data_IF_004278442760
#
_entry.id   IF_004278442760
#
_cell.length_a   1.000
_cell.length_b   1.000
_cell.length_c   1.000
_cell.angle_alpha   90.00
_cell.angle_beta   90.00
_cell.angle_gamma   90.00
#
_symmetry.space_group_name_H-M   'P 1'
#
loop_
_entity.id
_entity.type
_entity.pdbx_description
1 polymer ?
#
# COMPACT_ATOMS: atom_id res chain seq x y z
N UNK A 1 11.69 31.08 -14.79
CA UNK A 1 10.07 31.02 -15.52
C UNK A 1 10.65 29.77 -16.37
N UNK A 2 11.80 28.97 -17.24
CA UNK A 2 11.65 27.74 -17.41
C UNK A 2 11.36 26.89 -16.66
N UNK A 3 11.22 26.27 -15.28
CA UNK A 3 11.13 25.15 -14.29
C UNK A 3 9.79 25.18 -14.42
N UNK A 4 9.02 25.81 -14.67
CA UNK A 4 7.75 25.94 -14.23
C UNK A 4 7.02 25.22 -15.84
N UNK A 5 7.15 25.54 -16.64
CA UNK A 5 6.79 25.15 -18.10
C UNK A 5 6.99 23.48 -18.38
N UNK A 6 8.13 23.32 -17.61
CA UNK A 6 8.67 21.31 -17.34
C UNK A 6 7.59 20.95 -16.30
N UNK A 7 7.71 21.91 -15.35
CA UNK A 7 6.75 21.06 -14.16
C UNK A 7 5.45 20.34 -14.83
N UNK A 8 4.76 21.73 -15.37
CA UNK A 8 3.31 21.31 -15.90
C UNK A 8 3.13 20.21 -16.60
N UNK A 9 4.06 19.87 -17.63
CA UNK A 9 4.14 18.82 -18.95
C UNK A 9 4.18 17.91 -17.93
N UNK A 10 5.32 17.54 -16.87
CA UNK A 10 5.75 16.34 -16.07
C UNK A 10 3.96 16.01 -15.19
N UNK A 11 3.54 17.13 -14.62
CA UNK A 11 2.18 16.46 -14.22
C UNK A 11 1.12 16.83 -15.16
N UNK A 12 0.97 16.61 -16.36
CA UNK A 12 -0.12 15.96 -17.21
C UNK A 12 0.58 14.57 -17.75
N UNK A 13 1.80 14.60 -18.11
CA UNK A 13 2.30 13.39 -18.28
C UNK A 13 2.34 12.30 -17.41
N UNK A 14 2.15 12.67 -16.00
CA UNK A 14 2.30 11.27 -14.79
C UNK A 14 0.89 11.41 -14.47
N UNK A 15 -0.26 12.70 -14.86
CA UNK A 15 -1.68 12.50 -14.55
C UNK A 15 -2.38 11.63 -15.91
N UNK A 16 -1.86 11.47 -17.35
CA UNK A 16 -2.10 10.57 -18.02
C UNK A 16 -1.95 8.87 -17.59
N UNK A 17 -0.63 8.84 -17.09
CA UNK A 17 -0.32 7.58 -16.96
C UNK A 17 -1.11 7.04 -15.95
N UNK A 18 -1.65 7.87 -15.40
CA UNK A 18 -2.30 7.59 -13.70
C UNK A 18 -3.54 6.97 -13.84
N UNK A 19 -3.71 7.99 -14.73
CA UNK A 19 -5.50 7.32 -15.44
C UNK A 19 -5.22 6.54 -15.86
N UNK A 20 -4.90 5.65 -16.83
CA UNK A 20 -4.35 4.76 -18.05
C UNK A 20 -4.49 3.74 -17.41
N UNK A 21 -3.34 3.53 -16.07
CA UNK A 21 -3.04 2.81 -15.31
C UNK A 21 -4.06 2.40 -14.08
N UNK A 22 -5.00 3.19 -13.70
CA UNK A 22 -5.82 2.99 -13.16
C UNK A 22 -7.25 2.63 -13.90
N UNK A 23 -7.07 3.00 -15.05
CA UNK A 23 -8.00 2.05 -15.88
C UNK A 23 -7.64 0.54 -16.33
N UNK A 24 -6.57 -0.09 -16.30
CA UNK A 24 -5.77 -1.27 -16.72
C UNK A 24 -6.48 -1.93 -15.86
N UNK A 25 -5.89 -1.32 -14.27
CA UNK A 25 -6.06 -1.96 -13.25
C UNK A 25 -7.30 -2.46 -12.76
N UNK A 26 -8.44 -1.99 -13.14
CA UNK A 26 -10.36 -1.91 -13.13
C UNK A 26 -10.38 -3.19 -14.05
N UNK A 27 -10.13 -3.13 -15.37
CA UNK A 27 -9.99 -3.54 -16.15
C UNK A 27 -9.34 -5.36 -16.31
N UNK A 28 -8.16 -5.14 -15.34
CA UNK A 28 -7.36 -6.21 -15.66
C UNK A 28 -6.60 -6.54 -14.28
N UNK A 29 -7.86 -7.25 -13.26
CA UNK A 29 -8.18 -7.47 -12.06
C UNK A 29 -6.91 -8.60 -11.90
N UNK A 30 -6.80 -9.95 -12.98
CA UNK A 30 -5.92 -10.82 -12.11
C UNK A 30 -4.32 -10.39 -12.58
N UNK A 31 -3.93 -9.57 -13.65
CA UNK A 31 -2.86 -9.43 -14.37
C UNK A 31 -2.29 -8.13 -13.00
N UNK A 32 -2.95 -7.54 -12.51
CA UNK A 32 -2.92 -6.72 -11.63
C UNK A 32 -2.62 -7.07 -10.12
N UNK A 33 -3.31 -8.15 -9.48
CA UNK A 33 -2.66 -8.98 -8.46
C UNK A 33 -1.17 -9.86 -8.63
N UNK A 34 -1.08 -10.29 -9.91
CA UNK A 34 0.03 -10.99 -10.09
C UNK A 34 1.41 -9.61 -10.27
N UNK A 35 0.83 -8.91 -10.80
CA UNK A 35 1.56 -7.79 -10.83
C UNK A 35 2.30 -6.90 -9.45
N UNK A 36 1.17 -6.57 -8.24
CA UNK A 36 1.08 -6.20 -7.03
C UNK A 36 2.28 -7.37 -7.04
N UNK A 37 2.07 -8.88 -6.61
CA UNK A 37 2.78 -9.65 -6.05
C UNK A 37 4.58 -10.03 -6.32
N UNK A 38 4.80 -9.51 -7.24
CA UNK A 38 5.76 -9.62 -8.06
C UNK A 38 6.57 -8.08 -7.48
N UNK A 39 5.71 -7.23 -7.46
CA UNK A 39 6.25 -5.84 -6.78
C UNK A 39 6.80 -5.70 -5.57
N UNK A 40 6.15 -6.44 -4.63
CA UNK A 40 5.94 -6.82 -3.54
C UNK A 40 7.10 -8.12 -2.88
N UNK A 41 7.90 -8.76 -3.76
CA UNK A 41 8.40 -10.10 -3.97
C UNK A 41 9.53 -9.37 -4.02
N UNK A 42 9.56 -8.77 -4.61
CA UNK A 42 11.00 -8.04 -5.52
C UNK A 42 11.06 -6.59 -4.11
N UNK A 43 10.59 -6.01 -3.40
CA UNK A 43 10.58 -5.34 -2.25
C UNK A 43 10.60 -5.38 -1.62
N UNK A 44 10.53 -7.00 -0.68
CA UNK A 44 10.74 -7.84 0.33
C UNK A 44 12.13 -7.72 0.57
N UNK A 45 12.32 -8.83 -0.69
CA UNK A 45 13.76 -9.30 -1.52
C UNK A 45 14.92 -8.03 -1.17
N UNK A 46 14.40 -7.23 -1.96
CA UNK A 46 15.58 -5.99 -1.89
C UNK A 46 15.86 -5.24 -0.37
N UNK A 47 14.55 -5.68 0.34
CA UNK A 47 14.49 -5.05 2.07
C UNK A 47 15.23 -5.91 2.87
N UNK A 48 15.37 -7.00 2.56
CA UNK A 48 16.40 -8.23 3.03
C UNK A 48 17.59 -7.99 2.81
N UNK A 49 17.67 -8.02 1.59
CA UNK A 49 19.34 -8.23 1.14
C UNK A 49 19.96 -6.42 1.54
N UNK A 50 19.32 -5.65 2.01
CA UNK A 50 19.71 -4.43 2.02
C UNK A 50 20.30 -4.22 3.70
N UNK A 51 19.25 -5.51 4.18
CA UNK A 51 19.60 -5.61 5.77
C UNK A 51 20.36 -6.23 6.36
N UNK A 52 20.06 -7.16 5.65
CA UNK A 52 21.66 -8.26 5.29
C UNK A 52 23.01 -7.58 5.55
N UNK A 53 22.74 -6.86 4.45
CA UNK A 53 24.15 -5.57 4.03
C UNK A 53 24.64 -5.12 4.66
N UNK A 54 23.84 -4.37 5.67
CA UNK A 54 23.90 -3.25 6.26
C UNK A 54 24.19 -4.16 7.96
N UNK A 55 23.73 -5.11 8.11
CA UNK A 55 24.13 -6.55 9.57
C UNK A 55 25.61 -6.89 9.77
N UNK A 56 25.83 -7.03 8.10
CA UNK A 56 27.50 -7.60 7.65
C UNK A 56 28.25 -6.57 7.74
N UNK A 57 28.40 -4.97 7.14
CA UNK A 57 28.78 -3.76 7.12
C UNK A 57 29.48 -2.99 8.53
N UNK A 58 28.18 -3.06 8.99
CA UNK A 58 27.87 -2.15 10.34
C UNK A 58 28.76 -2.97 11.71
N UNK A 59 29.91 -2.86 11.66
CA UNK A 59 30.62 -3.87 13.03
C UNK A 59 30.46 -2.74 14.10
N UNK A 60 30.06 -1.59 13.80
CA UNK A 60 29.99 -0.49 15.66
C UNK A 60 28.84 -0.43 16.64
N UNK A 61 27.67 -1.10 15.62
CA UNK A 61 26.59 -1.48 16.77
C UNK A 61 26.61 -2.33 17.83
N UNK A 62 26.98 -1.65 18.89
CA UNK A 62 27.22 -1.88 20.23
C UNK A 62 26.11 -3.11 20.70
N UNK A 63 25.30 -3.58 20.13
CA UNK A 63 24.30 -4.75 20.21
C UNK A 63 23.59 -5.00 18.66
N UNK A 64 24.63 -5.81 18.26
CA UNK A 64 23.63 -6.56 16.92
C UNK A 64 22.33 -7.48 17.24
N UNK A 65 21.32 -7.12 17.44
CA UNK A 65 20.24 -7.98 18.09
C UNK A 65 20.00 -9.00 16.83
N UNK A 66 20.68 -10.27 17.70
CA UNK A 66 20.27 -11.50 16.55
C UNK A 66 19.28 -11.47 16.21
N UNK A 67 18.09 -10.85 16.32
CA UNK A 67 16.43 -10.74 15.39
C UNK A 67 16.60 -10.10 14.24
N UNK A 68 17.50 -8.74 14.10
CA UNK A 68 17.41 -8.26 12.57
C UNK A 68 18.21 -9.53 11.75
N UNK A 69 18.83 -10.15 11.92
CA UNK A 69 19.23 -11.17 11.13
C UNK A 69 18.59 -12.45 10.73
N UNK A 70 17.56 -12.44 12.01
CA UNK A 70 16.69 -13.39 11.46
C UNK A 70 15.52 -13.06 10.36
N UNK A 71 15.16 -11.94 10.62
CA UNK A 71 14.58 -10.66 9.89
C UNK A 71 14.87 -10.90 8.66
N UNK A 72 16.41 -10.35 8.06
CA UNK A 72 16.49 -10.28 7.43
C UNK A 72 16.61 -11.32 6.14
N UNK A 73 16.93 -12.68 6.67
CA UNK A 73 16.85 -13.60 6.21
C UNK A 73 15.45 -14.04 5.38
N UNK A 74 14.59 -14.03 6.62
CA UNK A 74 13.22 -14.68 6.08
C UNK A 74 12.35 -13.53 5.32
N UNK A 75 13.06 -12.33 5.28
CA UNK A 75 12.26 -11.19 3.90
C UNK A 75 13.28 -11.86 3.16
N UNK A 76 14.45 -12.16 2.73
CA UNK A 76 15.13 -12.80 1.32
C UNK A 76 14.60 -14.12 1.00
N UNK A 77 14.01 -15.35 2.37
CA UNK A 77 13.39 -16.28 2.05
C UNK A 77 11.69 -16.64 1.19
N UNK A 78 10.96 -15.07 2.06
CA UNK A 78 9.75 -15.15 1.55
C UNK A 78 9.98 -14.38 0.10
N UNK A 79 10.75 -13.06 -0.08
CA UNK A 79 10.81 -12.40 -1.53
C UNK A 79 11.21 -13.74 -2.49
N UNK A 80 12.03 -14.20 -2.47
CA UNK A 80 12.01 -15.74 -3.59
C UNK A 80 10.75 -16.67 -3.43
N UNK A 81 10.40 -17.07 -2.31
CA UNK A 81 9.35 -17.60 -2.63
C UNK A 81 7.96 -16.48 -3.32
N UNK A 82 7.97 -15.40 -3.10
CA UNK A 82 6.51 -14.93 -3.69
C UNK A 82 7.06 -15.13 -5.30
N UNK A 83 8.43 -14.68 -5.49
CA UNK A 83 8.95 -14.26 -7.11
C UNK A 83 8.92 -15.77 -7.96
N UNK A 84 8.82 -16.81 -7.01
CA UNK A 84 8.90 -18.26 -7.77
C UNK A 84 7.38 -18.51 -7.76
N UNK A 85 6.21 -18.14 -7.01
CA UNK A 85 4.89 -18.61 -7.39
C UNK A 85 4.16 -17.44 -6.89
N UNK A 86 4.12 -16.54 -8.56
CA UNK A 86 3.39 -15.32 -8.37
C UNK A 86 1.62 -15.15 -8.52
N UNK A 87 1.19 -16.67 -8.78
CA UNK A 87 -0.06 -16.85 -9.00
C UNK A 87 -0.67 -17.37 -7.52
N UNK A 88 0.45 -17.95 -6.23
CA UNK A 88 -0.04 -18.23 -5.47
C UNK A 88 0.67 -17.31 -4.27
N UNK A 89 1.02 -16.50 -4.60
CA UNK A 89 1.43 -15.00 -4.04
C UNK A 89 0.31 -14.26 -4.20
N UNK A 90 -0.16 -13.83 -5.28
CA UNK A 90 -1.55 -13.08 -5.63
C UNK A 90 -2.71 -13.20 -4.95
N UNK A 91 -3.22 -14.95 -4.43
CA UNK A 91 -3.69 -15.06 -3.00
C UNK A 91 -3.68 -14.65 -1.98
N UNK A 92 -2.40 -14.52 -1.52
CA UNK A 92 -1.78 -14.16 -0.78
C UNK A 92 -2.07 -12.59 0.28
N UNK A 93 -1.90 -11.61 -1.40
CA UNK A 93 -2.15 -10.20 -0.63
C UNK A 93 -3.36 -9.64 -0.11
N UNK A 94 -4.54 -10.61 -0.36
CA UNK A 94 -5.79 -10.17 0.42
C UNK A 94 -5.61 -10.56 1.85
N UNK A 95 -4.97 -11.71 2.43
CA UNK A 95 -4.30 -12.11 3.89
C UNK A 95 -3.75 -10.61 4.30
N UNK A 96 -2.92 -10.41 3.62
CA UNK A 96 -2.00 -9.34 4.60
C UNK A 96 -2.69 -8.19 4.56
N UNK A 97 -3.51 -7.57 3.58
CA UNK A 97 -4.46 -6.34 3.37
C UNK A 97 -5.41 -6.73 4.26
N UNK A 98 -6.07 -7.53 5.08
CA UNK A 98 -7.08 -7.80 5.99
C UNK A 98 -6.43 -8.10 7.10
N UNK A 99 -5.30 -8.70 7.23
CA UNK A 99 -4.70 -8.95 8.68
C UNK A 99 -4.52 -7.05 9.31
N UNK A 100 -3.49 -6.36 7.90
CA UNK A 100 -3.70 -4.92 8.73
C UNK A 100 -4.13 -4.02 8.78
N UNK A 101 -5.56 -4.35 7.90
CA UNK A 101 -7.02 -3.61 7.94
C UNK A 101 -7.52 -4.21 9.96
N UNK A 102 -7.05 -5.09 10.16
CA UNK A 102 -7.32 -5.81 10.84
C UNK A 102 -6.90 -4.84 12.53
N UNK A 103 -5.53 -4.78 12.11
CA UNK A 103 -5.10 -4.03 13.47
C UNK A 103 -5.40 -1.99 13.34
N UNK A 104 -5.73 -2.27 12.10
CA UNK A 104 -5.80 -0.80 11.79
C UNK A 104 -7.63 -0.57 12.56
N UNK A 105 -8.06 -1.19 12.20
CA UNK A 105 -9.38 -1.47 12.89
C UNK A 105 -9.21 -1.03 14.41
N UNK A 106 -8.77 -2.11 15.28
CA UNK A 106 -8.17 -2.22 16.62
C UNK A 106 -8.26 -0.89 17.13
N UNK A 107 -6.84 -0.36 16.50
CA UNK A 107 -6.54 1.40 17.02
C UNK A 107 -7.47 1.78 16.59
N UNK A 108 -8.64 1.96 15.70
CA UNK A 108 -9.75 2.84 15.68
C UNK A 108 -10.65 2.40 16.77
N UNK A 109 -10.83 1.64 17.05
CA UNK A 109 -11.42 1.13 18.54
C UNK A 109 -10.93 1.86 19.16
N UNK A 110 -9.58 1.35 19.96
CA UNK A 110 -9.46 1.87 20.71
C UNK A 110 -8.99 3.69 21.05
N UNK A 111 -8.90 4.30 20.03
CA UNK A 111 -8.64 5.35 19.70
C UNK A 111 -10.35 6.54 19.87
N UNK A 112 -11.23 5.59 19.67
CA UNK A 112 -12.31 6.87 19.93
C UNK A 112 -12.39 6.83 21.42
N UNK A 113 -12.27 5.82 22.50
CA UNK A 113 -12.09 6.22 24.20
C UNK A 113 -11.32 7.61 23.86
N UNK A 114 -10.23 7.92 23.24
CA UNK A 114 -9.88 8.84 23.51
C UNK A 114 -10.37 10.55 22.96
N UNK A 115 -10.96 10.51 21.49
CA UNK A 115 -12.04 10.65 20.71
C UNK A 115 -12.95 11.40 22.04
N UNK A 116 -13.72 10.34 22.67
CA UNK A 116 -14.63 10.60 23.39
C UNK A 116 -13.95 11.47 24.80
N UNK A 117 -13.24 11.64 25.49
CA UNK A 117 -12.24 12.25 26.06
C UNK A 117 -12.23 13.76 25.86
N UNK A 118 -11.75 13.74 24.75
CA UNK A 118 -11.30 14.96 24.12
C UNK A 118 -12.79 15.95 24.07
N UNK A 119 -13.84 15.38 24.14
CA UNK A 119 -15.43 16.37 23.94
C UNK A 119 -15.33 16.49 22.29
N UNK A 120 -14.75 15.72 21.32
CA UNK A 120 -15.13 15.65 20.19
C UNK A 120 -16.86 14.78 19.75
N UNK A 121 -17.94 15.88 19.05
CA UNK A 121 -18.98 15.32 19.00
C UNK A 121 -19.29 13.92 18.54
N UNK A 122 -18.13 13.65 17.62
CA UNK A 122 -18.13 12.70 16.59
C UNK A 122 -17.50 11.28 16.98
N UNK A 123 -17.24 11.16 18.46
CA UNK A 123 -16.70 10.19 18.45
C UNK A 123 -16.60 8.28 18.39
N UNK A 124 -18.73 8.58 18.18
CA UNK A 124 -19.06 7.52 17.67
C UNK A 124 -18.93 6.88 16.31
N UNK A 125 -18.75 8.17 15.27
CA UNK A 125 -18.21 8.08 13.90
C UNK A 125 -17.04 7.01 13.97
N UNK A 126 -15.98 7.05 14.58
CA UNK A 126 -14.86 6.33 14.86
C UNK A 126 -15.23 4.99 15.71
N UNK A 127 -15.74 4.92 16.44
CA UNK A 127 -15.87 3.75 16.93
C UNK A 127 -16.63 2.31 16.13
N UNK A 128 -18.12 3.61 15.37
CA UNK A 128 -18.23 2.10 14.15
C UNK A 128 -17.40 2.20 12.77
N UNK A 129 -16.66 3.00 12.36
CA UNK A 129 -15.76 2.94 11.37
C UNK A 129 -14.64 1.85 11.83
N UNK A 130 -14.33 1.83 13.03
CA UNK A 130 -14.03 0.39 13.70
C UNK A 130 -14.44 -0.44 13.47
N UNK A 131 -15.56 -0.65 14.14
CA UNK A 131 -16.51 -2.02 13.99
C UNK A 131 -16.35 -2.48 12.66
N UNK A 132 -16.92 -2.03 11.78
CA UNK A 132 -17.08 -1.82 10.24
C UNK A 132 -15.93 -2.60 9.35
N UNK A 133 -15.19 -1.85 9.68
CA UNK A 133 -13.67 -1.78 9.19
C UNK A 133 -13.01 -3.31 10.03
N UNK A 134 -13.45 -3.72 11.08
CA UNK A 134 -12.98 -5.22 11.88
C UNK A 134 -13.64 -6.05 11.12
N UNK A 135 -15.22 -6.32 11.14
CA UNK A 135 -16.02 -7.35 9.91
C UNK A 135 -15.70 -7.24 9.05
N UNK A 136 -14.80 -6.28 7.89
CA UNK A 136 -14.57 -6.11 7.01
C UNK A 136 -13.49 -6.71 6.64
N UNK A 137 -12.37 -6.66 7.54
CA UNK A 137 -11.10 -7.42 7.67
C UNK A 137 -11.51 -9.02 7.56
N UNK A 138 -12.53 -9.27 8.44
CA UNK A 138 -12.51 -10.63 8.54
C UNK A 138 -13.28 -11.31 7.51
N UNK A 139 -13.67 -10.27 6.60
CA UNK A 139 -14.76 -10.91 5.30
C UNK A 139 -13.62 -11.37 4.38
N UNK A 140 -12.59 -10.11 4.31
CA UNK A 140 -11.43 -10.13 3.80
C UNK A 140 -10.72 -11.32 3.73
N UNK A 141 -10.37 -11.93 5.08
CA UNK A 141 -9.85 -13.09 5.01
C UNK A 141 -10.56 -14.27 5.04
N UNK A 142 -11.42 -14.57 5.30
CA UNK A 142 -12.33 -15.49 4.88
C UNK A 142 -12.71 -15.86 3.34
N UNK A 143 -12.72 -14.58 2.79
CA UNK A 143 -13.53 -14.56 0.85
C UNK A 143 -12.29 -13.74 0.08
N UNK A 144 -11.16 -14.66 -0.10
CA UNK A 144 -9.63 -13.99 -0.53
C UNK A 144 -9.59 -13.23 -2.01
N UNK A 145 -11.22 -13.98 -2.82
CA UNK A 145 -11.66 -13.79 -3.99
C UNK A 145 -11.74 -12.17 -3.87
N UNK A 146 -12.94 -11.94 -2.65
CA UNK A 146 -13.90 -10.39 -2.71
C UNK A 146 -12.43 -9.71 -2.24
N UNK A 147 -11.88 -9.99 -1.07
CA UNK A 147 -10.49 -8.99 -0.39
C UNK A 147 -9.61 -8.59 -1.85
N UNK A 148 -9.40 -9.46 -2.84
CA UNK A 148 -8.31 -9.18 -3.98
C UNK A 148 -9.41 -7.99 -4.42
N UNK A 149 -11.03 -8.19 -5.41
CA UNK A 149 -11.34 -7.16 -5.51
C UNK A 149 -11.21 -5.68 -4.68
N UNK A 150 -11.60 -6.11 -3.46
CA UNK A 150 -11.39 -4.37 -2.84
C UNK A 150 -10.23 -3.95 -2.73
N UNK A 151 -9.02 -4.50 -3.13
CA UNK A 151 -7.57 -4.35 -3.27
C UNK A 151 -7.67 -3.59 -4.69
N UNK A 152 -8.08 -4.44 -5.51
CA UNK A 152 -8.01 -3.70 -7.30
C UNK A 152 -9.02 -2.60 -6.87
N UNK A 153 -10.18 -2.30 -6.94
CA UNK A 153 -10.81 -1.48 -7.50
C UNK A 153 -10.16 -0.04 -6.07
N UNK A 154 -10.02 -0.28 -4.96
CA UNK A 154 -9.35 0.50 -4.14
C UNK A 154 -8.33 1.40 -5.16
N UNK A 155 -7.20 0.52 -5.36
CA UNK A 155 -5.66 0.94 -6.00
C UNK A 155 -6.16 2.09 -7.82
N UNK A 156 -7.50 1.26 -8.65
CA UNK A 156 -7.37 1.54 -9.78
C UNK A 156 -8.34 2.96 -9.42
N UNK A 157 -9.02 3.16 -8.34
CA UNK A 157 -9.94 4.41 -8.38
C UNK A 157 -9.10 5.44 -7.62
N UNK A 158 -7.91 5.08 -6.97
CA UNK A 158 -7.07 5.93 -6.27
C UNK A 158 -6.47 6.30 -7.34
N UNK A 159 -5.59 5.61 -8.00
CA UNK A 159 -4.50 6.31 -9.22
C UNK A 159 -5.61 7.01 -10.22
N UNK A 160 -7.21 6.46 -11.03
CA UNK A 160 -7.87 7.36 -11.44
C UNK A 160 -8.04 8.74 -10.71
N UNK A 161 -8.19 8.49 -9.76
CA UNK A 161 -8.71 9.72 -8.51
C UNK A 161 -6.78 11.00 -8.65
N UNK A 162 -6.09 10.51 -8.46
CA UNK A 162 -4.66 11.04 -8.49
C UNK A 162 -4.46 11.73 -9.92
N UNK A 163 -4.72 10.58 -10.92
CA UNK A 163 -4.45 11.25 -12.78
C UNK A 163 -5.10 12.03 -12.62
N UNK A 164 -6.81 12.39 -12.00
CA UNK A 164 -7.76 13.82 -12.13
C UNK A 164 -6.83 14.90 -11.55
N UNK A 165 -6.25 14.65 -10.56
CA UNK A 165 -5.76 15.89 -9.59
C UNK A 165 -4.36 16.47 -10.03
N UNK A 166 -3.89 15.27 -10.66
CA UNK A 166 -2.42 15.86 -11.71
C UNK A 166 -2.51 16.70 -13.00
N UNK A 167 -4.15 16.10 -13.83
CA UNK A 167 -4.49 16.86 -14.86
C UNK A 167 -4.75 18.13 -14.43
N UNK A 168 -5.44 17.94 -13.51
CA UNK A 168 -6.23 19.25 -13.10
C UNK A 168 -4.85 20.51 -12.66
N UNK A 169 -3.68 20.00 -11.97
CA UNK A 169 -2.80 20.59 -11.27
C UNK A 169 -1.94 21.39 -12.07
N UNK A 170 -1.81 20.11 -13.86
CA UNK A 170 -0.82 20.65 -14.19
C UNK A 170 -1.59 22.29 -15.41
N UNK A 171 -2.40 22.20 -15.37
CA UNK A 171 -3.39 22.94 -15.97
C UNK A 171 -3.28 24.64 -15.24
N UNK A 172 -3.21 24.39 -13.95
CA UNK A 172 -3.00 25.60 -13.20
C UNK A 172 -2.12 26.01 -13.26
N UNK A 173 -0.94 24.92 -13.13
CA UNK A 173 0.21 25.60 -13.26
C UNK A 173 0.62 26.42 -14.60
N UNK A 174 0.12 25.67 -15.90
CA UNK A 174 -0.10 26.04 -17.26
C UNK A 174 -0.54 27.56 -17.18
N UNK A 175 -1.58 28.29 -16.63
CA UNK A 175 -2.17 29.45 -16.41
C UNK A 175 -1.49 30.07 -15.58
N UNK A 176 -0.29 29.97 -14.37
CA UNK A 176 -0.05 30.84 -13.82
C UNK A 176 1.75 31.50 -14.43
N UNK A 177 2.10 30.73 -15.71
CA UNK A 177 2.26 31.40 -16.74
C UNK A 177 2.07 32.45 -17.75
#
# INVERSE_FOLDING_TARGET
MKLSSKASSFLALTGILSLVLGILVLVYPGLTLVTLAFILGVGILCTGIVQLSGYITNKEMLTKPGWTLVVALLDIFIGIFLLANLGGAAMAIPFVVGFWAMFVSITKIAASASFRELGFKNWWVVLISGFLGLILSFFIMFCPTFGALVVIVYIGVYLIFVGITDIAEAFYVSKLN
#
